data_IF_350601255544
#
_entry.id   IF_350601255544
#
_cell.length_a   1.000
_cell.length_b   1.000
_cell.length_c   1.000
_cell.angle_alpha   90.00
_cell.angle_beta   90.00
_cell.angle_gamma   90.00
#
_symmetry.space_group_name_H-M   'P 1'
#
loop_
_entity.id
_entity.type
_entity.pdbx_description
1 polymer ?
#
# COMPACT_ATOMS: atom_id res chain seq x y z
N UNK A 1 -17.43 -34.57 -43.75
CA UNK A 1 -16.74 -35.15 -42.63
C UNK A 1 -15.97 -33.90 -42.37
N UNK A 2 -15.53 -33.08 -43.28
CA UNK A 2 -14.83 -31.59 -42.71
C UNK A 2 -15.34 -30.88 -41.64
N UNK A 3 -17.18 -30.78 -42.34
CA UNK A 3 -18.11 -30.00 -41.50
C UNK A 3 -17.69 -29.93 -39.96
N UNK A 4 -18.00 -31.54 -39.76
CA UNK A 4 -18.21 -32.18 -38.80
C UNK A 4 -17.36 -32.05 -37.63
N UNK A 5 -16.08 -32.08 -38.09
CA UNK A 5 -14.59 -31.61 -37.59
C UNK A 5 -14.56 -30.31 -36.69
N UNK A 6 -15.14 -29.38 -37.84
CA UNK A 6 -15.28 -27.70 -37.48
C UNK A 6 -15.84 -27.58 -36.54
N UNK A 7 -17.15 -27.85 -36.11
CA UNK A 7 -18.25 -27.58 -35.30
C UNK A 7 -17.59 -28.40 -33.99
N UNK A 8 -16.84 -29.16 -33.90
CA UNK A 8 -16.33 -29.77 -32.64
C UNK A 8 -15.10 -29.28 -32.02
N UNK A 9 -14.16 -28.72 -33.08
CA UNK A 9 -13.29 -27.94 -32.72
C UNK A 9 -13.77 -26.71 -32.10
N UNK A 10 -14.80 -25.92 -32.49
CA UNK A 10 -15.46 -24.58 -32.55
C UNK A 10 -16.50 -24.89 -31.23
N UNK A 11 -16.66 -25.94 -30.55
CA UNK A 11 -17.32 -26.49 -29.07
C UNK A 11 -15.71 -26.70 -28.29
N UNK A 12 -15.07 -27.22 -28.49
CA UNK A 12 -13.83 -27.39 -27.49
C UNK A 12 -12.97 -26.00 -27.55
N UNK A 13 -13.65 -25.21 -28.16
CA UNK A 13 -12.89 -23.29 -27.95
C UNK A 13 -13.64 -22.57 -27.15
N UNK A 14 -15.19 -23.01 -26.89
CA UNK A 14 -15.88 -22.28 -26.02
C UNK A 14 -15.88 -22.89 -24.56
N UNK A 15 -15.44 -23.70 -24.52
CA UNK A 15 -15.46 -24.49 -22.65
C UNK A 15 -14.16 -24.36 -22.17
N UNK A 16 -13.49 -23.21 -22.34
CA UNK A 16 -12.28 -22.52 -21.48
C UNK A 16 -12.95 -21.79 -20.87
N UNK A 17 -13.19 -21.96 -20.00
CA UNK A 17 -14.20 -21.37 -18.90
C UNK A 17 -12.67 -20.10 -18.22
N UNK A 18 -13.00 -19.13 -18.42
CA UNK A 18 -12.54 -17.76 -17.70
C UNK A 18 -12.04 -18.16 -16.59
N UNK A 19 -10.58 -18.93 -16.35
CA UNK A 19 -10.23 -19.16 -14.76
C UNK A 19 -10.11 -17.47 -14.38
N UNK A 20 -11.05 -17.04 -13.54
CA UNK A 20 -11.06 -16.04 -13.09
C UNK A 20 -10.62 -15.80 -11.11
N UNK A 21 -9.05 -15.78 -11.18
CA UNK A 21 -8.52 -15.87 -9.92
C UNK A 21 -9.28 -14.45 -9.45
N UNK A 22 -8.96 -15.32 -7.95
CA UNK A 22 -10.05 -14.39 -6.75
C UNK A 22 -8.83 -13.30 -6.47
N UNK A 23 -9.20 -12.03 -5.95
CA UNK A 23 -8.67 -10.82 -6.23
C UNK A 23 -7.62 -11.14 -4.74
N UNK A 24 -6.37 -11.02 -4.79
CA UNK A 24 -5.75 -10.60 -3.89
C UNK A 24 -5.69 -9.19 -3.01
N UNK A 25 -6.20 -9.62 -1.38
CA UNK A 25 -5.90 -8.44 -0.94
C UNK A 25 -4.92 -8.07 -0.12
N UNK A 26 -4.59 -7.14 0.51
CA UNK A 26 -3.44 -6.93 1.05
C UNK A 26 -3.88 -5.98 2.24
N UNK A 27 -2.80 -5.90 3.34
CA UNK A 27 -3.11 -5.90 4.90
C UNK A 27 -3.58 -4.48 5.04
N UNK A 28 -3.68 -3.52 3.99
CA UNK A 28 -4.32 -2.14 3.91
C UNK A 28 -5.76 -1.95 3.32
N UNK A 29 -5.73 -2.93 2.25
CA UNK A 29 -6.90 -2.87 1.62
C UNK A 29 -8.19 -3.96 2.70
N UNK A 30 -7.52 -4.68 3.50
CA UNK A 30 -8.36 -5.08 4.29
C UNK A 30 -8.95 -4.41 5.84
N UNK A 31 -7.76 -3.73 5.63
CA UNK A 31 -8.40 -2.34 7.25
C UNK A 31 -9.10 -1.49 6.49
N UNK A 32 -8.72 -1.20 5.38
CA UNK A 32 -9.86 -0.01 4.83
C UNK A 32 -11.69 -0.76 4.51
N UNK A 33 -11.61 -1.72 4.10
CA UNK A 33 -12.19 -2.51 3.85
C UNK A 33 -13.34 -3.10 5.30
N UNK A 34 -12.52 -2.94 6.40
CA UNK A 34 -13.70 -3.03 7.31
C UNK A 34 -13.59 -1.81 8.05
N UNK A 35 -13.44 -1.05 7.46
CA UNK A 35 -13.75 0.81 7.62
C UNK A 35 -12.39 1.29 9.14
N UNK A 36 -11.64 0.57 9.01
CA UNK A 36 -10.67 0.91 9.90
C UNK A 36 -10.73 0.48 11.51
N UNK A 37 -11.26 -0.58 11.66
CA UNK A 37 -11.87 -0.47 13.16
C UNK A 37 -10.80 -1.43 14.06
N UNK A 38 -9.67 -1.67 13.28
CA UNK A 38 -8.98 -2.01 14.22
C UNK A 38 -7.86 -0.70 14.83
N UNK A 39 -8.02 0.08 14.04
CA UNK A 39 -7.28 1.58 14.62
C UNK A 39 -8.30 2.56 14.84
N UNK A 40 -9.83 2.42 14.34
CA UNK A 40 -10.77 3.39 14.85
C UNK A 40 -10.49 4.61 15.88
N UNK A 41 -10.63 5.61 15.92
CA UNK A 41 -10.70 6.64 16.69
C UNK A 41 -8.97 6.78 17.71
N UNK A 42 -7.95 6.28 16.55
CA UNK A 42 -6.91 6.23 17.40
C UNK A 42 -5.59 7.34 16.58
N UNK A 43 -4.61 8.03 17.23
CA UNK A 43 -3.66 8.42 16.65
C UNK A 43 -2.88 7.52 16.17
N UNK A 44 -2.17 7.74 14.81
CA UNK A 44 -1.46 6.55 14.19
C UNK A 44 -0.09 7.16 13.77
N UNK A 45 1.11 6.62 14.01
CA UNK A 45 2.32 6.80 13.50
C UNK A 45 2.44 5.96 12.23
N UNK A 46 2.59 6.06 10.67
CA UNK A 46 2.52 5.11 9.82
C UNK A 46 3.96 5.35 9.92
N UNK A 47 4.87 3.87 9.34
CA UNK A 47 5.62 3.13 8.91
C UNK A 47 5.75 3.34 7.34
N UNK A 48 6.29 3.57 6.76
CA UNK A 48 6.43 3.17 4.85
C UNK A 48 7.24 3.75 3.95
N UNK A 49 7.10 3.14 2.86
CA UNK A 49 8.10 3.26 1.93
C UNK A 49 7.42 3.34 0.65
N UNK A 50 8.35 3.78 -0.64
CA UNK A 50 7.67 3.35 -1.57
C UNK A 50 6.41 2.05 -2.13
N UNK A 51 6.85 1.18 -1.61
CA UNK A 51 6.58 -0.45 -1.88
C UNK A 51 4.71 -0.23 -0.76
N UNK A 52 4.89 0.76 0.28
CA UNK A 52 3.57 1.14 0.88
C UNK A 52 2.34 1.10 0.34
N UNK A 53 1.79 0.44 -0.98
CA UNK A 53 0.65 0.78 -1.97
C UNK A 53 -0.45 -0.03 -1.50
N UNK A 54 -1.66 0.00 -1.37
CA UNK A 54 -3.16 -0.91 -1.87
C UNK A 54 -2.87 -1.45 -3.11
N UNK A 55 -3.77 -2.53 -2.78
CA UNK A 55 -3.97 -3.05 -4.46
C UNK A 55 -4.77 -2.24 -5.76
N UNK A 56 -4.81 -1.24 -5.68
CA UNK A 56 -5.00 -0.01 -6.64
C UNK A 56 -3.93 1.01 -7.14
N UNK A 57 -2.48 0.59 -6.35
CA UNK A 57 -1.55 1.38 -6.53
C UNK A 57 -1.50 2.96 -5.64
N UNK A 58 -2.55 3.01 -4.43
CA UNK A 58 -2.74 3.90 -3.73
C UNK A 58 -1.76 3.99 -2.16
N UNK A 59 -0.78 5.09 -2.26
CA UNK A 59 -0.18 5.13 -1.00
C UNK A 59 -0.73 4.65 0.01
N UNK A 60 -0.45 4.21 1.35
CA UNK A 60 -0.77 3.75 2.19
C UNK A 60 -1.12 5.32 2.96
N UNK A 61 -0.22 6.33 3.33
CA UNK A 61 -0.29 7.53 3.43
C UNK A 61 -1.70 8.02 3.16
N UNK A 62 -2.32 8.60 1.70
CA UNK A 62 -2.85 8.86 1.52
C UNK A 62 -4.23 7.84 1.52
N UNK A 63 -4.91 6.31 1.80
CA UNK A 63 -5.55 5.96 2.03
C UNK A 63 -5.57 5.65 3.83
N UNK A 64 -5.05 6.41 4.61
CA UNK A 64 -5.07 6.39 5.95
C UNK A 64 -5.70 8.03 6.72
N UNK A 65 -5.48 8.98 5.16
CA UNK A 65 -5.35 10.61 5.26
C UNK A 65 -7.12 10.59 5.19
N UNK A 66 -7.47 9.84 4.44
CA UNK A 66 -9.11 9.57 3.77
C UNK A 66 -9.70 9.04 4.90
N UNK A 67 -9.28 8.47 5.52
CA UNK A 67 -10.08 7.49 7.12
C UNK A 67 -10.77 8.80 8.02
N UNK A 68 -12.05 8.60 8.06
CA UNK A 68 -12.33 9.74 8.64
C UNK A 68 -12.67 9.51 10.14
N UNK A 69 -12.17 8.32 10.80
CA UNK A 69 -12.40 7.62 11.73
C UNK A 69 -10.65 7.48 12.69
N UNK A 70 -9.85 7.67 11.53
CA UNK A 70 -8.09 7.58 12.14
C UNK A 70 -7.31 8.73 11.83
N UNK A 71 -6.37 9.26 12.66
CA UNK A 71 -5.90 10.18 12.57
C UNK A 71 -4.62 10.13 12.60
N UNK A 72 -4.04 9.84 11.67
CA UNK A 72 -2.45 9.54 10.94
C UNK A 72 -1.71 11.46 11.79
N UNK A 73 -0.93 11.21 12.68
CA UNK A 73 -0.02 12.49 13.19
C UNK A 73 0.98 12.62 12.51
N UNK A 74 1.83 11.16 12.31
CA UNK A 74 3.31 11.07 12.29
C UNK A 74 3.77 9.78 10.79
N UNK A 75 4.76 10.57 10.46
CA UNK A 75 5.25 9.76 9.45
C UNK A 75 6.60 8.65 9.82
N UNK A 76 7.15 7.39 9.93
CA UNK A 76 8.31 7.15 9.75
C UNK A 76 8.82 6.78 8.47
N UNK A 77 10.25 7.18 8.18
CA UNK A 77 11.21 6.44 6.95
C UNK A 77 11.77 6.27 7.30
N UNK A 78 12.23 4.67 6.70
CA UNK A 78 13.68 4.14 6.56
C UNK A 78 14.51 4.54 5.95
N UNK A 79 15.47 3.95 5.48
CA UNK A 79 16.51 4.08 4.38
C UNK A 79 16.09 4.66 3.33
N UNK A 80 16.72 5.77 2.55
CA UNK A 80 15.68 6.13 1.37
C UNK A 80 14.44 6.91 1.50
N UNK A 81 13.94 6.99 3.00
CA UNK A 81 12.98 7.53 2.96
C UNK A 81 11.46 7.12 2.71
N UNK A 82 10.23 7.72 3.19
CA UNK A 82 9.29 7.77 2.72
C UNK A 82 8.64 8.02 1.03
N UNK A 83 9.65 8.20 0.25
CA UNK A 83 9.02 8.49 -0.80
C UNK A 83 9.93 7.74 -1.78
N UNK A 84 11.90 7.29 -0.85
CA UNK A 84 12.37 6.57 -1.73
C UNK A 84 13.41 7.07 -2.56
N UNK A 85 13.50 8.81 -2.50
CA UNK A 85 14.46 9.59 -2.69
C UNK A 85 15.61 10.18 -2.40
N UNK A 86 15.94 9.64 -1.28
CA UNK A 86 16.99 9.68 -0.28
C UNK A 86 17.89 8.41 -1.11
N UNK A 87 19.67 9.32 -0.88
CA UNK A 87 20.69 8.43 -0.90
C UNK A 87 20.73 7.23 -0.40
N UNK A 88 21.47 6.09 -0.70
CA UNK A 88 21.75 5.17 0.31
C UNK A 88 22.83 5.28 0.62
N UNK A 89 22.87 4.76 2.27
CA UNK A 89 23.87 4.83 2.77
C UNK A 89 24.61 6.15 3.30
N UNK A 90 23.51 7.19 3.56
CA UNK A 90 23.19 8.78 3.90
C UNK A 90 22.71 8.52 5.06
N UNK A 91 22.91 9.59 6.47
CA UNK A 91 21.74 9.39 7.14
C UNK A 91 20.73 10.68 6.84
N UNK A 92 19.59 10.42 7.22
CA UNK A 92 18.53 11.17 7.02
C UNK A 92 18.05 12.25 8.34
N UNK A 93 17.78 13.33 8.22
CA UNK A 93 17.45 14.15 8.80
C UNK A 93 15.69 13.94 9.26
N UNK A 94 15.35 13.99 10.32
CA UNK A 94 13.64 14.30 10.72
C UNK A 94 13.31 15.85 9.71
N UNK A 95 12.22 15.77 9.39
CA UNK A 95 11.44 17.03 8.38
C UNK A 95 9.90 17.12 8.41
N UNK A 96 9.29 18.27 7.96
CA UNK A 96 8.03 18.36 7.86
C UNK A 96 8.04 17.68 6.24
N UNK A 97 6.94 16.89 5.68
CA UNK A 97 6.59 16.60 4.65
C UNK A 97 5.77 17.42 4.42
N UNK A 98 6.47 17.72 2.74
CA UNK A 98 5.46 18.86 2.51
C UNK A 98 3.89 19.16 1.05
N UNK A 99 3.93 17.31 1.26
CA UNK A 99 2.63 16.85 0.42
C UNK A 99 1.64 16.79 1.46
N UNK A 100 1.79 16.36 2.75
CA UNK A 100 0.85 16.16 3.69
C UNK A 100 1.12 17.03 4.82
N UNK A 101 1.82 17.63 5.29
CA UNK A 101 2.30 18.31 6.39
C UNK A 101 2.37 18.31 7.85
N UNK A 102 2.61 16.58 7.80
CA UNK A 102 3.12 15.44 8.74
C UNK A 102 4.77 15.51 9.06
N UNK A 103 4.95 15.22 10.68
CA UNK A 103 6.27 15.18 10.58
C UNK A 103 6.86 13.90 10.17
N UNK A 104 7.56 13.55 9.50
CA UNK A 104 8.64 12.33 9.37
C UNK A 104 9.55 12.10 10.25
N UNK A 105 9.55 11.01 10.60
CA UNK A 105 10.92 10.89 11.77
C UNK A 105 11.75 9.99 11.04
N UNK A 106 12.95 10.11 10.76
CA UNK A 106 13.56 9.46 10.16
C UNK A 106 14.33 7.77 10.95
N UNK A 107 14.25 7.09 10.53
CA UNK A 107 14.74 5.50 11.17
C UNK A 107 16.00 5.28 10.45
N UNK A 108 16.47 6.53 9.72
CA UNK A 108 18.38 6.02 8.94
C UNK A 108 19.00 7.71 9.90
N UNK A 109 18.73 7.91 10.58
CA UNK A 109 19.59 9.16 11.10
C UNK A 109 20.03 8.88 12.14
N UNK A 110 20.01 9.82 13.37
CA UNK A 110 20.32 9.80 14.24
C UNK A 110 19.63 8.57 15.39
N UNK A 111 18.31 7.95 15.14
CA UNK A 111 17.76 7.24 15.78
C UNK A 111 17.33 6.05 14.44
N UNK A 112 17.37 4.95 14.99
CA UNK A 112 17.10 3.39 14.51
C UNK A 112 15.81 3.04 14.75
N UNK A 113 15.28 3.89 15.84
CA UNK A 113 13.79 3.35 15.92
C UNK A 113 12.90 4.44 17.09
N UNK A 114 11.73 4.39 16.72
CA UNK A 114 10.70 5.52 17.15
C UNK A 114 11.16 5.68 18.84
N UNK A 115 11.70 7.08 18.74
CA UNK A 115 11.26 7.21 20.43
C UNK A 115 9.94 8.04 20.84
N UNK A 116 10.26 8.00 22.56
CA UNK A 116 8.75 8.14 23.13
C UNK A 116 8.71 9.51 23.07
#
# INVERSE_FOLDING_TARGET
MIKKICLVCFSLFFSIGLIQADPIYLGIDVLEQSGFRAIGGKRVGLLTHPAGLNRHGESSIDVLRRANNVRLVALFGPEHGIYGNEKANIPIDDKIDPHTGLPVYSLYGKYRKPTA
#
